data_IF_316570371423
#
_entry.id   IF_316570371423
#
_cell.length_a   1.000
_cell.length_b   1.000
_cell.length_c   1.000
_cell.angle_alpha   90.00
_cell.angle_beta   90.00
_cell.angle_gamma   90.00
#
_symmetry.space_group_name_H-M   'P 1'
#
loop_
_entity.id
_entity.type
_entity.pdbx_description
1 polymer ?
#
# COMPACT_ATOMS: atom_id res chain seq x y z
N UNK A 1 1.00 -5.58 5.18
CA UNK A 1 -0.38 -5.53 5.75
C UNK A 1 -0.96 -6.13 7.18
N UNK A 2 -2.03 -5.28 7.45
CA UNK A 2 -2.34 -5.37 8.89
C UNK A 2 -1.63 -4.26 9.90
N UNK A 3 -2.08 -4.27 11.30
CA UNK A 3 -2.16 -3.14 11.97
C UNK A 3 -0.81 -3.00 12.81
N UNK A 4 0.33 -4.56 12.66
CA UNK A 4 1.53 -4.73 12.96
C UNK A 4 2.38 -3.90 11.69
N UNK A 5 2.08 -4.05 10.50
CA UNK A 5 3.05 -3.32 9.32
C UNK A 5 3.22 -1.75 9.31
N UNK A 6 1.63 -1.37 9.91
CA UNK A 6 1.12 0.20 9.63
C UNK A 6 1.66 0.50 10.76
N UNK A 7 1.27 0.64 11.98
CA UNK A 7 1.20 0.83 13.16
C UNK A 7 2.58 -0.01 13.83
N UNK A 8 2.65 -0.82 13.79
CA UNK A 8 3.51 -1.80 14.57
C UNK A 8 2.59 -2.71 15.76
N UNK A 9 1.22 -2.12 15.53
CA UNK A 9 -0.23 -3.04 16.01
C UNK A 9 -0.12 -3.35 17.67
N UNK A 10 0.10 -4.93 17.69
CA UNK A 10 -0.17 -5.18 19.12
C UNK A 10 1.21 -5.54 19.92
N UNK A 11 2.73 -5.03 18.99
CA UNK A 11 4.20 -4.84 19.10
C UNK A 11 4.40 -3.52 19.31
N UNK A 12 3.65 -2.80 19.43
CA UNK A 12 4.25 -1.15 19.14
C UNK A 12 4.45 -0.82 20.66
N UNK A 13 4.14 -1.21 21.86
CA UNK A 13 4.66 -0.96 22.74
C UNK A 13 5.75 -1.65 23.60
N UNK A 14 6.01 -3.04 23.59
CA UNK A 14 6.52 -4.25 24.64
C UNK A 14 8.12 -4.92 23.55
N UNK A 15 8.20 -4.63 21.80
CA UNK A 15 8.80 -5.19 21.19
C UNK A 15 9.97 -4.21 20.75
N UNK A 16 11.05 -4.30 21.24
CA UNK A 16 12.66 -3.87 20.96
C UNK A 16 13.24 -4.30 19.95
N UNK A 17 12.48 -5.34 19.54
CA UNK A 17 12.88 -5.62 17.58
C UNK A 17 12.14 -5.32 16.86
N UNK A 18 11.16 -5.27 17.47
CA UNK A 18 10.03 -4.51 15.83
C UNK A 18 9.82 -3.03 15.53
N UNK A 19 9.66 -2.86 13.99
CA UNK A 19 9.56 -1.61 13.78
C UNK A 19 8.51 -1.06 14.04
N UNK A 20 8.56 0.34 14.63
CA UNK A 20 6.75 1.04 14.83
C UNK A 20 6.62 1.52 13.57
N UNK A 21 6.09 0.79 12.25
CA UNK A 21 5.52 1.04 11.65
C UNK A 21 6.59 0.89 10.41
N UNK A 22 5.75 1.02 9.41
CA UNK A 22 6.53 1.02 7.66
C UNK A 22 6.63 2.63 7.54
N UNK A 23 6.17 3.29 7.73
CA UNK A 23 6.68 4.49 7.81
C UNK A 23 7.48 5.50 7.88
N UNK A 24 8.13 4.53 9.25
CA UNK A 24 9.06 5.40 9.85
C UNK A 24 11.06 4.57 9.27
N UNK A 25 10.71 3.54 8.70
CA UNK A 25 11.92 2.77 8.43
C UNK A 25 12.04 2.84 6.70
N UNK A 26 11.03 2.93 5.85
CA UNK A 26 10.87 2.86 4.42
C UNK A 26 9.94 3.81 3.79
N UNK A 27 10.61 5.58 4.69
CA UNK A 27 10.37 6.19 3.51
C UNK A 27 10.66 5.98 1.57
N UNK A 28 11.67 5.22 1.32
CA UNK A 28 12.18 5.23 -0.15
C UNK A 28 11.06 4.09 -0.47
N UNK A 29 10.36 2.82 0.37
CA UNK A 29 9.45 1.95 -0.76
C UNK A 29 8.42 2.94 -0.43
N UNK A 30 7.08 3.15 -1.65
CA UNK A 30 6.29 4.11 -1.80
C UNK A 30 5.06 2.65 -1.68
N UNK A 31 4.29 2.70 -0.72
CA UNK A 31 3.35 1.83 -0.14
C UNK A 31 1.70 1.74 -1.29
N UNK A 32 1.24 0.94 -2.17
CA UNK A 32 0.81 1.18 -2.64
C UNK A 32 -0.87 0.94 -2.35
N UNK A 33 -1.38 0.22 -1.11
CA UNK A 33 -2.11 0.20 -0.72
C UNK A 33 -2.26 -0.23 0.69
N UNK A 34 -2.43 0.66 1.82
CA UNK A 34 -2.76 0.39 3.04
C UNK A 34 -4.16 -0.41 3.49
N UNK A 35 -3.98 -1.59 3.79
CA UNK A 35 -4.96 -2.48 4.70
C UNK A 35 -5.30 -2.64 5.71
N UNK A 36 -5.81 -1.92 6.58
CA UNK A 36 -5.58 -2.24 8.09
C UNK A 36 -6.80 -3.50 8.23
N UNK A 37 -6.67 -4.18 9.45
CA UNK A 37 -7.14 -5.50 10.12
C UNK A 37 -5.95 -6.12 10.82
N UNK A 38 -6.19 -7.38 12.04
CA UNK A 38 -5.43 -8.09 12.95
C UNK A 38 -6.29 -9.04 13.42
N UNK A 39 -6.13 -10.54 12.10
CA UNK A 39 -5.53 -10.23 10.58
C UNK A 39 -6.82 -9.35 10.03
N UNK A 40 -6.48 -8.95 8.94
CA UNK A 40 -7.75 -8.10 7.97
C UNK A 40 -8.84 -9.58 7.38
N UNK A 41 -9.77 -9.12 7.03
CA UNK A 41 -10.73 -10.08 6.85
C UNK A 41 -10.93 -10.34 5.56
N UNK A 42 -11.41 -11.30 4.80
CA UNK A 42 -10.98 -11.74 3.33
C UNK A 42 -11.76 -10.67 2.89
N UNK A 43 -12.95 -10.19 2.30
CA UNK A 43 -13.52 -9.71 1.93
C UNK A 43 -12.38 -8.29 1.84
N UNK A 44 -11.80 -7.47 2.74
CA UNK A 44 -11.20 -6.67 2.40
C UNK A 44 -9.70 -6.59 1.65
N UNK A 45 -9.37 -8.19 1.96
CA UNK A 45 -8.10 -8.40 1.00
C UNK A 45 -8.61 -8.68 -0.48
N UNK A 46 -9.36 -8.81 -0.92
CA UNK A 46 -10.23 -9.31 -2.54
C UNK A 46 -10.52 -7.41 -2.98
N UNK A 47 -10.90 -7.00 -2.24
CA UNK A 47 -11.44 -5.28 -2.66
C UNK A 47 -10.20 -4.49 -2.66
N UNK A 48 -9.24 -4.85 -1.59
CA UNK A 48 -7.92 -4.37 -2.00
C UNK A 48 -7.24 -4.54 -2.86
N UNK A 49 -7.14 -5.74 -3.39
CA UNK A 49 -6.22 -6.34 -5.19
C UNK A 49 -7.26 -5.66 -6.05
N UNK A 50 -8.54 -5.61 -5.84
CA UNK A 50 -9.59 -4.60 -7.38
C UNK A 50 -9.25 -3.72 -7.18
N UNK A 51 -8.97 -2.75 -5.96
CA UNK A 51 -8.45 -1.10 -5.85
C UNK A 51 -7.18 -0.98 -6.54
N UNK A 52 -6.15 -1.93 -5.90
CA UNK A 52 -4.52 -2.02 -6.99
C UNK A 52 -4.87 -2.19 -8.29
N UNK A 53 -5.64 -3.30 -8.94
CA UNK A 53 -5.77 -3.27 -10.40
C UNK A 53 -6.50 -2.17 -11.09
N UNK A 54 -7.29 -1.50 -10.34
CA UNK A 54 -7.87 0.15 -10.91
C UNK A 54 -6.75 0.77 -11.01
N UNK A 55 -5.90 1.14 -10.24
CA UNK A 55 -4.70 2.01 -9.28
C UNK A 55 -3.76 2.08 -10.97
N UNK A 56 -3.60 0.82 -10.92
CA UNK A 56 -2.10 0.43 -11.96
C UNK A 56 -2.96 0.55 -13.70
N UNK A 57 -4.30 0.34 -14.20
CA UNK A 57 -4.85 0.84 -15.19
C UNK A 57 -5.21 2.46 -15.71
N UNK A 58 -4.97 2.92 -14.42
CA UNK A 58 -5.46 4.60 -14.22
C UNK A 58 -3.75 5.06 -14.49
N UNK A 59 -3.39 4.51 -13.97
CA UNK A 59 -1.38 5.08 -14.58
C UNK A 59 -1.65 4.55 -15.68
N UNK A 60 -1.49 3.72 -16.25
CA UNK A 60 -1.14 3.12 -17.55
C UNK A 60 -2.01 3.87 -19.03
N UNK A 61 -3.33 4.16 -18.54
CA UNK A 61 -4.14 5.45 -19.43
C UNK A 61 -3.32 6.84 -19.65
N UNK A 62 -2.75 7.02 -18.33
CA UNK A 62 -1.98 8.43 -18.10
C UNK A 62 -0.53 8.66 -18.90
N UNK A 63 0.42 7.21 -19.17
CA UNK A 63 1.15 6.87 -19.60
C UNK A 63 0.84 6.97 -21.44
N UNK A 64 -0.07 6.40 -21.97
CA UNK A 64 -0.97 6.35 -22.86
C UNK A 64 -1.09 7.79 -23.59
N UNK A 65 -1.93 8.15 -22.95
CA UNK A 65 -2.27 9.93 -23.15
C UNK A 65 -0.98 10.68 -23.27
N UNK A 66 -0.11 10.45 -22.46
CA UNK A 66 1.42 11.50 -22.27
C UNK A 66 2.26 11.20 -23.68
N UNK A 67 2.18 9.79 -24.14
CA UNK A 67 2.83 9.38 -25.08
C UNK A 67 1.99 9.78 -26.44
N UNK A 68 1.16 9.91 -26.78
CA UNK A 68 0.29 10.77 -27.42
C UNK A 68 0.64 12.68 -27.61
N UNK A 69 0.60 12.98 -26.19
CA UNK A 69 1.61 14.21 -26.27
C UNK A 69 2.97 14.62 -26.99
N UNK A 70 3.59 13.65 -26.60
CA UNK A 70 4.85 13.76 -27.18
C UNK A 70 4.98 13.42 -28.01
N UNK A 71 3.79 13.01 -29.35
CA UNK A 71 3.97 12.97 -30.54
C UNK A 71 3.64 13.98 -31.68
N UNK A 72 3.43 14.95 -30.89
CA UNK A 72 2.79 16.04 -31.78
C UNK A 72 3.43 17.45 -31.91
#
# INVERSE_FOLDING_TARGET
MGACTITGGMFSTDSYSTVRGVDKLIPLIPVDVYLPGCPPKPEAVIDAITKLRKKIAREINDIHLISLSDSN
#
